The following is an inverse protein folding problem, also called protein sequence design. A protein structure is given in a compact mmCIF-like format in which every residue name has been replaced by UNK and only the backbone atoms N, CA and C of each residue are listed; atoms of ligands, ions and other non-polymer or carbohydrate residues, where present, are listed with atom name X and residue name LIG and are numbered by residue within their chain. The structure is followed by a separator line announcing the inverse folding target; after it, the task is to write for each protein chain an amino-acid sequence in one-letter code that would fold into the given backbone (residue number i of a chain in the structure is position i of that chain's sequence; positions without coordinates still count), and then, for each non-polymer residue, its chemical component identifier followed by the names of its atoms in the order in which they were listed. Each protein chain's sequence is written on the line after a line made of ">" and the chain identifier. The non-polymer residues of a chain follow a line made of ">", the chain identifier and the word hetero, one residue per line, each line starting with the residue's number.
data_IF_283842768742
#
_entry.id   IF_283842768742
#
_cell.length_a   1.000
_cell.length_b   1.000
_cell.length_c   1.000
_cell.angle_alpha   90.00
_cell.angle_beta   90.00
_cell.angle_gamma   90.00
#
_symmetry.space_group_name_H-M   'P 1'
#
loop_
_entity.id
_entity.type
_entity.pdbx_description
1 polymer ?
#
# COMPACT_ATOMS: atom_id res chain seq x y z
N UNK A 1 15.34 -21.31 5.93
CA UNK A 1 14.83 -20.19 6.83
C UNK A 1 15.56 -18.77 5.93
N UNK A 2 14.56 -18.02 5.54
CA UNK A 2 14.81 -16.94 4.88
C UNK A 2 15.12 -15.84 5.96
N UNK A 3 16.10 -14.97 5.52
CA UNK A 3 16.83 -14.36 6.64
C UNK A 3 15.87 -12.70 6.80
N UNK A 4 15.00 -13.02 6.17
CA UNK A 4 13.73 -11.73 6.10
C UNK A 4 12.93 -12.02 7.58
N UNK A 5 12.68 -12.89 8.24
CA UNK A 5 12.38 -13.27 9.60
C UNK A 5 13.28 -12.55 10.72
N UNK A 6 14.34 -12.77 10.63
CA UNK A 6 15.39 -12.46 11.25
C UNK A 6 15.94 -11.48 11.49
N UNK A 7 15.74 -9.91 11.83
CA UNK A 7 16.45 -8.95 11.63
C UNK A 7 17.82 -8.81 12.13
N UNK A 8 18.49 -8.54 11.70
CA UNK A 8 20.22 -8.60 11.87
C UNK A 8 19.99 -7.51 13.13
N UNK A 9 21.45 -7.81 14.55
CA UNK A 9 20.78 -7.52 15.48
C UNK A 9 21.67 -6.20 15.65
N UNK A 10 21.87 -5.67 14.40
CA UNK A 10 22.71 -3.89 14.30
C UNK A 10 21.03 -3.02 13.91
N UNK A 11 19.98 -3.58 13.29
CA UNK A 11 18.81 -2.84 13.46
C UNK A 11 18.28 -2.50 14.46
N UNK A 12 17.54 -1.22 15.18
CA UNK A 12 16.79 -0.81 15.36
C UNK A 12 15.34 -1.29 15.27
N UNK A 13 14.56 -1.47 16.53
CA UNK A 13 13.16 -1.76 16.23
C UNK A 13 12.60 -0.98 15.89
N UNK A 14 12.92 0.67 15.86
CA UNK A 14 12.39 1.50 14.55
C UNK A 14 12.66 1.03 13.15
N UNK A 15 13.46 0.94 12.83
CA UNK A 15 14.03 0.20 11.28
C UNK A 15 13.44 -0.60 11.10
N UNK A 16 13.22 -1.44 11.52
CA UNK A 16 12.37 -2.65 11.50
C UNK A 16 11.58 -2.69 10.97
N UNK A 17 10.41 -1.67 12.17
CA UNK A 17 8.79 -0.87 11.29
C UNK A 17 9.00 -0.16 10.43
N UNK A 18 10.17 0.49 10.05
CA UNK A 18 10.38 1.56 9.04
C UNK A 18 10.26 0.83 7.51
N UNK A 19 11.31 0.10 7.56
CA UNK A 19 11.13 -1.20 6.62
C UNK A 19 9.83 -2.23 6.38
N UNK A 20 9.16 -2.76 7.43
CA UNK A 20 8.13 -3.31 7.26
C UNK A 20 6.64 -2.30 6.57
N UNK A 21 6.91 -1.11 7.06
CA UNK A 21 6.01 -0.25 6.28
C UNK A 21 6.12 0.36 4.92
N UNK A 22 8.04 0.46 4.54
CA UNK A 22 8.33 0.38 3.05
C UNK A 22 8.00 -0.98 2.16
N UNK A 23 8.06 -2.03 2.57
CA UNK A 23 7.71 -3.36 2.38
C UNK A 23 6.02 -3.52 1.66
N UNK A 24 5.40 -3.06 2.90
CA UNK A 24 3.99 -2.50 2.58
C UNK A 24 3.22 -2.26 2.19
N UNK A 25 3.99 -1.02 1.58
CA UNK A 25 3.22 -0.12 0.77
C UNK A 25 4.22 -0.63 -0.60
N UNK A 26 5.19 -0.70 -1.04
CA UNK A 26 5.57 -1.39 -2.24
C UNK A 26 4.55 -2.42 -2.62
N UNK A 27 4.24 -3.24 -1.85
CA UNK A 27 3.34 -4.40 -1.65
C UNK A 27 1.94 -4.29 -2.34
N UNK A 28 1.41 -3.27 -1.59
CA UNK A 28 0.09 -2.54 -2.11
C UNK A 28 0.42 -1.94 -3.26
N UNK A 29 1.15 -1.17 -3.72
CA UNK A 29 1.25 -0.25 -4.90
C UNK A 29 1.08 -1.32 -6.03
N UNK A 30 2.31 -2.18 -5.82
CA UNK A 30 2.46 -3.57 -7.03
C UNK A 30 0.78 -4.19 -7.12
N UNK A 31 -0.39 -4.62 -5.81
CA UNK A 31 -1.27 -5.31 -6.55
C UNK A 31 -2.16 -3.74 -7.31
N UNK A 32 -2.11 -2.67 -6.56
CA UNK A 32 -2.62 -1.77 -7.35
C UNK A 32 -2.56 -1.90 -8.70
N UNK A 33 -1.35 -2.02 -9.43
CA UNK A 33 -0.50 -1.76 -10.54
C UNK A 33 -0.98 -3.43 -11.14
N UNK A 34 -1.13 -3.75 -10.44
CA UNK A 34 -1.44 -5.33 -11.51
C UNK A 34 -2.89 -5.47 -11.45
N UNK A 35 -3.78 -4.42 -10.73
CA UNK A 35 -5.21 -4.98 -10.97
C UNK A 35 -5.61 -3.54 -12.25
N UNK A 36 -4.63 -2.40 -12.38
CA UNK A 36 -4.81 -1.48 -13.21
C UNK A 36 -4.28 -1.97 -14.39
N UNK A 37 -2.94 -2.81 -14.35
CA UNK A 37 -2.49 -3.20 -15.79
C UNK A 37 -3.24 -4.47 -16.22
N UNK A 38 -3.53 -5.12 -15.42
CA UNK A 38 -4.45 -6.24 -15.42
C UNK A 38 -5.63 -6.12 -16.68
N UNK A 39 -6.63 -4.99 -16.03
CA UNK A 39 -7.68 -4.52 -16.77
C UNK A 39 -7.51 -3.75 -18.00
N UNK A 40 -6.49 -2.84 -17.60
CA UNK A 40 -6.09 -1.82 -19.36
C UNK A 40 -5.82 -2.86 -20.54
N UNK A 41 -4.93 -3.88 -19.39
CA UNK A 41 -4.57 -4.85 -21.33
C UNK A 41 -5.67 -5.75 -21.59
N UNK A 42 -6.82 -6.12 -20.42
CA UNK A 42 -8.18 -6.51 -21.00
C UNK A 42 -8.92 -5.70 -22.37
N UNK A 43 -8.85 -4.76 -21.80
CA UNK A 43 -9.31 -3.66 -22.90
C UNK A 43 -8.46 -3.20 -24.33
N UNK A 44 -7.46 -3.56 -23.74
CA UNK A 44 -6.54 -3.21 -25.20
C UNK A 44 -6.64 -4.67 -26.00
N UNK A 45 -6.63 -5.83 -25.57
CA UNK A 45 -7.04 -6.74 -26.40
C UNK A 45 -8.49 -6.99 -27.14
N UNK A 46 -9.36 -6.61 -26.21
CA UNK A 46 -10.69 -5.83 -26.88
C UNK A 46 -10.72 -5.17 -27.96
N UNK A 47 -9.79 -4.54 -28.08
CA UNK A 47 -9.41 -3.12 -29.04
C UNK A 47 -8.91 -3.79 -30.34
N UNK A 48 -8.00 -4.89 -30.17
CA UNK A 48 -7.05 -5.10 -30.91
C UNK A 48 -8.08 -6.73 -31.54
N UNK A 49 -9.02 -7.17 -31.10
CA UNK A 49 -9.76 -8.24 -31.16
C UNK A 49 -10.67 -7.48 -32.38
N UNK A 50 -11.38 -6.66 -32.16
CA UNK A 50 -12.07 -5.84 -32.81
C UNK A 50 -11.40 -5.13 -34.05
N UNK A 51 -10.49 -4.21 -34.14
CA UNK A 51 -9.36 -4.17 -35.10
C UNK A 51 -9.05 -5.55 -35.82
N UNK A 52 -8.62 -6.53 -35.58
CA UNK A 52 -8.74 -7.47 -36.86
C UNK A 52 -9.66 -7.80 -37.48
N UNK A 53 -10.92 -8.21 -36.61
CA UNK A 53 -12.14 -8.26 -37.37
C UNK A 53 -12.37 -7.38 -38.29
N UNK A 54 -12.33 -5.94 -38.12
CA UNK A 54 -12.90 -5.22 -39.28
C UNK A 54 -11.85 -4.71 -39.97
N UNK A 55 -10.40 -4.25 -40.02
CA UNK A 55 -9.09 -4.63 -40.81
C UNK A 55 -8.24 -5.47 -40.81
N UNK A 56 -9.07 -6.80 -41.17
CA UNK A 56 -8.03 -8.12 -41.07
C UNK A 56 -7.10 -8.10 -42.55
N UNK A 57 -7.04 -7.01 -43.07
CA UNK A 57 -5.54 -6.80 -43.95
C UNK A 57 -4.47 -6.44 -43.64
N UNK A 58 -4.78 -5.46 -42.44
CA UNK A 58 -3.15 -5.26 -41.79
C UNK A 58 -2.99 -6.08 -40.14
N UNK A 59 -4.09 -6.64 -39.83
CA UNK A 59 -3.42 -7.43 -38.68
C UNK A 59 -3.99 -8.48 -38.96
N UNK A 60 -3.81 -9.84 -39.18
CA UNK A 60 -4.56 -11.12 -39.60
C UNK A 60 -4.27 -11.83 -38.43
N UNK A 61 -4.16 -11.50 -37.17
CA UNK A 61 -3.83 -11.99 -36.01
C UNK A 61 -5.01 -12.62 -34.85
N UNK A 62 -4.68 -14.21 -34.85
CA UNK A 62 -5.73 -15.15 -33.83
C UNK A 62 -5.55 -14.91 -33.12
N UNK A 63 -6.83 -14.26 -31.98
CA UNK A 63 -6.95 -14.12 -31.13
C UNK A 63 -7.71 -15.01 -29.96
N UNK A 64 -6.88 -15.89 -29.28
CA UNK A 64 -7.59 -17.05 -28.82
C UNK A 64 -7.85 -16.93 -27.59
N UNK A 65 -8.46 -17.47 -26.92
CA UNK A 65 -8.85 -17.12 -25.33
C UNK A 65 -7.80 -17.41 -24.70
N UNK A 66 -6.86 -18.36 -24.57
CA UNK A 66 -5.12 -18.81 -24.48
C UNK A 66 -4.61 -17.15 -24.46
N UNK A 67 -4.50 -16.64 -25.26
CA UNK A 67 -4.07 -15.30 -25.91
C UNK A 67 -4.65 -14.15 -25.37
N UNK A 68 -5.98 -13.99 -24.89
CA UNK A 68 -6.75 -12.73 -24.04
C UNK A 68 -5.85 -12.68 -22.39
N UNK A 69 -6.26 -14.07 -21.84
CA UNK A 69 -5.36 -14.66 -20.74
C UNK A 69 -4.18 -14.02 -20.55
N UNK A 70 -2.96 -14.49 -21.69
CA UNK A 70 -1.83 -14.24 -21.60
C UNK A 70 -1.33 -12.52 -21.97
N UNK A 71 -2.58 -12.21 -22.51
CA UNK A 71 -2.12 -10.18 -22.78
C UNK A 71 -2.99 -9.57 -21.38
N UNK A 72 -3.41 -10.29 -20.42
CA UNK A 72 -4.04 -10.03 -19.38
C UNK A 72 -3.16 -10.15 -18.21
N UNK A 73 -2.35 -11.50 -18.19
CA UNK A 73 -1.11 -11.45 -17.37
C UNK A 73 -0.32 -10.91 -17.37
N UNK A 74 0.26 -10.60 -18.85
CA UNK A 74 1.57 -10.18 -18.63
C UNK A 74 1.46 -8.09 -18.69
N UNK A 75 -0.04 -7.68 -18.53
CA UNK A 75 -0.51 -6.57 -18.65
C UNK A 75 -0.55 -6.32 -16.94
N UNK A 76 -0.81 -7.17 -16.33
CA UNK A 76 -0.99 -7.19 -14.91
C UNK A 76 0.43 -7.22 -14.13
N UNK A 77 0.71 -8.13 -14.85
CA UNK A 77 2.30 -8.03 -14.15
C UNK A 77 3.42 -6.60 -14.39
N UNK A 78 3.57 -6.36 -15.79
CA UNK A 78 4.07 -5.53 -16.06
C UNK A 78 3.37 -3.90 -15.22
N UNK A 79 2.10 -3.57 -15.26
CA UNK A 79 1.72 -2.58 -14.15
C UNK A 79 2.27 -2.83 -12.66
N UNK A 80 2.10 -3.81 -12.58
CA UNK A 80 2.61 -4.59 -10.82
C UNK A 80 4.12 -3.85 -10.96
N UNK A 81 5.05 -4.31 -11.36
CA UNK A 81 6.50 -4.08 -11.81
C UNK A 81 6.21 -2.63 -11.85
N UNK A 82 5.59 -1.99 -12.80
CA UNK A 82 5.79 -0.42 -12.88
C UNK A 82 5.82 0.41 -11.75
N UNK A 83 4.39 0.25 -10.98
CA UNK A 83 3.98 0.57 -9.77
C UNK A 83 5.12 0.18 -8.43
N UNK A 84 5.39 -1.17 -8.14
CA UNK A 84 6.35 -1.38 -7.55
C UNK A 84 7.96 -0.85 -7.30
N UNK A 85 8.20 0.03 -8.91
CA UNK A 85 9.51 0.62 -9.06
C UNK A 85 9.39 1.53 -9.06
N UNK A 86 8.23 2.74 -8.99
CA UNK A 86 7.77 3.82 -8.74
C UNK A 86 7.52 4.55 -7.36
N UNK A 87 6.81 3.37 -6.55
CA UNK A 87 6.98 3.73 -5.46
C UNK A 87 8.07 3.24 -4.67
N UNK A 88 8.65 2.47 -4.88
CA UNK A 88 10.45 1.72 -4.50
C UNK A 88 10.83 2.93 -4.68
N UNK A 89 11.24 4.05 -5.49
CA UNK A 89 12.18 5.54 -6.04
C UNK A 89 11.60 6.13 -5.11
N UNK A 90 10.29 5.90 -4.28
CA UNK A 90 9.95 7.19 -3.92
C UNK A 90 10.23 7.65 -2.07
N UNK A 91 10.15 5.81 -1.98
CA UNK A 91 10.60 4.92 -0.52
C UNK A 91 12.11 5.32 -0.25
N UNK A 92 13.09 5.05 -1.17
CA UNK A 92 14.72 5.12 -0.82
C UNK A 92 14.76 5.73 0.62
N UNK A 93 14.32 6.89 0.15
CA UNK A 93 14.80 8.04 1.58
C UNK A 93 14.53 7.66 2.96
N UNK A 94 13.18 6.71 3.38
CA UNK A 94 13.15 6.28 4.22
C UNK A 94 13.96 5.19 4.70
N UNK A 95 14.72 4.53 3.66
CA UNK A 95 15.60 3.33 3.72
C UNK A 95 17.18 3.90 3.86
N UNK A 96 17.32 4.80 3.38
CA UNK A 96 18.93 5.63 3.45
C UNK A 96 19.47 5.60 4.87
N UNK A 97 18.77 5.63 5.80
CA UNK A 97 19.56 5.86 6.99
C UNK A 97 19.54 4.52 7.62
N UNK A 98 18.43 3.47 7.52
CA UNK A 98 19.09 2.16 7.46
C UNK A 98 20.70 1.53 6.93
N UNK A 99 20.61 1.75 6.03
CA UNK A 99 21.59 1.34 4.97
C UNK A 99 23.14 1.51 5.90
N UNK A 100 22.73 3.01 5.41
CA UNK A 100 24.03 3.85 6.73
C UNK A 100 24.64 3.24 7.32
N UNK A 101 23.94 2.82 8.88
CA UNK A 101 23.78 1.93 9.87
C UNK A 101 23.97 0.87 9.48
N UNK A 102 24.33 -0.04 8.53
CA UNK A 102 24.76 -1.00 8.16
C UNK A 102 25.98 -1.05 7.51
N UNK A 103 26.43 -0.26 7.18
CA UNK A 103 27.56 -0.29 6.24
C UNK A 103 29.08 -0.56 7.27
N UNK A 104 29.26 -1.11 7.89
CA UNK A 104 30.17 -1.30 8.65
C UNK A 104 31.78 -1.13 8.07
N UNK A 105 31.68 -0.32 6.88
CA UNK A 105 33.16 -0.10 5.73
C UNK A 105 33.47 1.26 5.83
N UNK A 106 32.58 2.55 5.90
CA UNK A 106 32.65 3.76 5.68
C UNK A 106 33.81 3.78 7.30
N UNK A 107 34.89 3.84 6.31
CA UNK A 107 35.59 4.92 7.40
C UNK A 107 34.65 6.38 8.34
N UNK A 108 34.54 6.70 8.64
CA UNK A 108 34.40 8.02 9.48
C UNK A 108 34.09 9.29 8.91
N UNK A 109 32.89 9.30 8.15
CA UNK A 109 32.99 10.93 7.93
C UNK A 109 31.49 10.42 8.88
N UNK A 110 31.46 11.38 10.15
CA UNK A 110 30.66 11.46 10.70
C UNK A 110 29.39 11.93 10.03
N UNK A 111 27.97 11.58 9.78
CA UNK A 111 26.69 12.36 9.41
C UNK A 111 26.16 13.17 10.16
N UNK A 112 26.55 14.12 10.45
CA UNK A 112 26.13 15.37 11.26
C UNK A 112 24.36 15.26 11.06
N UNK A 113 23.89 14.68 11.58
CA UNK A 113 22.17 14.27 11.42
C UNK A 113 21.70 13.41 12.69
N UNK A 114 22.55 12.95 13.62
CA UNK A 114 22.27 12.46 15.07
C UNK A 114 22.42 13.97 15.90
N UNK A 115 21.50 14.71 14.91
CA UNK A 115 20.51 15.94 15.80
C UNK A 115 20.24 15.25 17.00
N UNK A 116 20.74 15.35 18.34
CA UNK A 116 20.36 15.07 19.48
C UNK A 116 18.43 16.02 19.60
N UNK A 117 18.01 15.07 19.07
CA UNK A 117 16.89 15.33 19.28
C UNK A 117 16.23 15.21 20.53
N UNK A 118 16.28 16.30 21.38
CA UNK A 118 15.81 16.15 22.94
C UNK A 118 14.61 15.49 23.20
N UNK A 119 14.25 14.96 24.23
CA UNK A 119 13.06 13.97 24.50
C UNK A 119 12.05 14.74 24.27
N UNK A 120 12.16 15.69 24.48
CA UNK A 120 10.77 17.11 24.02
C UNK A 120 11.02 17.56 22.19
N UNK A 121 11.48 17.37 21.73
CA UNK A 121 11.43 17.50 20.46
C UNK A 121 11.16 16.35 19.55
N UNK A 122 11.30 14.95 20.29
CA UNK A 122 11.10 13.85 19.43
C UNK A 122 9.64 13.63 20.09
N UNK A 123 8.83 14.06 21.12
CA UNK A 123 7.66 14.19 21.82
C UNK A 123 6.24 15.28 20.63
N UNK A 124 7.53 16.21 20.39
CA UNK A 124 6.81 17.45 19.62
C UNK A 124 6.19 16.47 17.76
N UNK A 125 7.53 15.77 17.61
CA UNK A 125 7.21 15.68 16.00
C UNK A 125 6.00 13.85 16.12
N UNK A 126 5.95 13.36 17.35
CA UNK A 126 5.08 12.23 17.75
C UNK A 126 3.77 13.04 17.42
N UNK A 127 3.48 14.05 18.42
CA UNK A 127 2.58 15.08 18.77
C UNK A 127 2.33 15.46 17.32
N UNK A 128 3.00 15.86 16.15
CA UNK A 128 2.77 16.54 15.01
C UNK A 128 2.06 14.61 14.03
N UNK A 129 2.83 14.31 14.00
CA UNK A 129 2.73 12.89 13.08
C UNK A 129 1.04 12.34 13.77
N UNK A 130 0.72 12.70 15.04
CA UNK A 130 -0.47 11.78 15.71
C UNK A 130 -1.63 13.32 15.16
N UNK A 131 -1.36 14.37 14.69
CA UNK A 131 -2.21 15.12 14.40
C UNK A 131 -2.43 14.94 12.92
N UNK A 132 -2.00 14.96 12.09
CA UNK A 132 -1.50 14.26 11.10
C UNK A 132 -2.74 13.48 10.25
N UNK A 133 -2.40 12.33 11.25
CA UNK A 133 -3.17 10.92 11.08
C UNK A 133 -4.46 10.99 11.30
N UNK A 134 -4.80 11.78 12.97
CA UNK A 134 -6.25 12.35 13.23
C UNK A 134 -7.04 13.15 11.87
N UNK A 135 -6.62 14.06 11.01
CA UNK A 135 -6.69 14.83 10.33
C UNK A 135 -6.78 13.82 8.91
N UNK A 136 -6.22 12.96 8.55
CA UNK A 136 -6.84 12.13 7.53
C UNK A 136 -7.58 11.03 7.67
N UNK A 137 -7.97 10.64 9.15
CA UNK A 137 -8.92 9.64 9.32
C UNK A 137 -10.20 10.48 9.35
N UNK A 138 -10.25 11.56 10.03
CA UNK A 138 -11.10 12.39 9.75
C UNK A 138 -11.70 13.11 8.44
N UNK A 139 -10.60 13.41 7.74
CA UNK A 139 -11.08 13.59 6.13
C UNK A 139 -11.76 12.12 5.39
N UNK A 140 -11.09 11.02 5.82
CA UNK A 140 -11.31 9.66 5.40
C UNK A 140 -13.25 9.48 5.52
N UNK A 141 -13.20 9.70 7.11
CA UNK A 141 -14.45 9.62 7.86
C UNK A 141 -15.54 10.87 6.70
N UNK A 142 -15.44 11.70 6.81
CA UNK A 142 -16.17 13.15 6.09
C UNK A 142 -16.38 12.38 4.50
N UNK A 143 -15.32 11.69 4.41
CA UNK A 143 -15.46 11.29 2.87
C UNK A 143 -16.20 10.13 1.93
N UNK A 144 -16.45 9.41 3.30
CA UNK A 144 -17.11 8.01 3.28
C UNK A 144 -18.63 8.53 2.71
N UNK A 145 -19.14 8.07 1.76
CA UNK A 145 -20.55 8.02 1.56
C UNK A 145 -21.42 7.09 2.49
N UNK A 146 -22.20 7.82 2.93
CA UNK A 146 -23.34 7.10 3.74
C UNK A 146 -22.79 7.15 5.61
N UNK A 147 -21.64 7.54 6.27
CA UNK A 147 -21.48 7.67 7.16
C UNK A 147 -21.31 9.17 7.94
N UNK A 148 -22.20 10.04 8.61
CA UNK A 148 -21.81 11.48 8.42
C UNK A 148 -21.44 11.25 9.50
N UNK A 149 -20.77 12.33 10.54
CA UNK A 149 -20.32 12.76 11.77
C UNK A 149 -21.24 12.51 13.08
N UNK A 150 -22.82 12.32 12.31
CA UNK A 150 -24.20 12.81 12.66
C UNK A 150 -24.57 12.13 13.76
N UNK A 151 -23.88 10.27 13.41
CA UNK A 151 -24.66 8.87 13.80
C UNK A 151 -23.77 8.63 14.89
N UNK A 152 -22.70 9.01 15.61
CA UNK A 152 -22.52 9.05 16.77
C UNK A 152 -23.26 9.28 18.55
N UNK A 153 -24.47 9.70 17.81
CA UNK A 153 -25.13 9.75 19.05
C UNK A 153 -26.90 9.08 18.92
N UNK A 154 -26.86 8.35 18.01
CA UNK A 154 -27.21 7.11 18.00
C UNK A 154 -27.95 6.35 19.18
N UNK A 155 -27.97 6.04 19.87
CA UNK A 155 -28.24 5.52 21.25
C UNK A 155 -29.39 4.64 21.00
N UNK A 156 -28.56 3.17 20.55
CA UNK A 156 -29.79 2.38 20.28
C UNK A 156 -29.28 1.48 21.89
N UNK A 157 -30.12 1.32 22.60
CA UNK A 157 -30.78 0.46 23.96
C UNK A 157 -31.08 -0.77 23.43
N UNK A 158 -30.62 -1.90 23.82
CA UNK A 158 -30.23 -2.92 23.40
C UNK A 158 -31.57 -3.73 24.13
N UNK A 159 -32.47 -3.55 23.36
CA UNK A 159 -33.73 -4.79 23.92
C UNK A 159 -33.79 -5.81 23.85
N UNK A 160 -33.70 -6.01 25.53
CA UNK A 160 -33.83 -7.31 25.85
C UNK A 160 -34.87 -7.80 25.73
N UNK A 161 -34.69 -9.07 25.10
CA UNK A 161 -35.94 -9.94 24.70
C UNK A 161 -36.59 -10.52 25.91
N UNK A 162 -37.76 -10.45 26.22
CA UNK A 162 -38.49 -11.53 26.78
C UNK A 162 -37.90 -12.35 27.65
N UNK A 163 -37.91 -12.07 29.08
CA UNK A 163 -38.34 -12.87 29.84
C UNK A 163 -39.75 -13.22 30.24
N UNK A 164 -40.45 -14.32 29.53
CA UNK A 164 -42.24 -14.75 29.85
C UNK A 164 -42.02 -15.40 31.06
N UNK A 165 -42.62 -14.53 32.12
CA UNK A 165 -43.01 -15.00 33.50
C UNK A 165 -44.59 -15.85 33.30
N UNK A 166 -44.31 -17.32 33.18
CA UNK A 166 -45.21 -18.33 32.83
C UNK A 166 -46.12 -18.19 34.54
N UNK A 167 -47.15 -18.04 34.87
CA UNK A 167 -48.02 -17.58 36.13
C UNK A 167 -48.74 -19.33 35.71
N UNK A 168 -48.57 -19.90 36.93
CA UNK A 168 -49.75 -20.89 37.63
C UNK A 168 -50.51 -20.34 38.43
#
# INVERSE_FOLDING_TARGET
>A
MTRGHSPPSSLTSEDIVSLAMVRRDIWKSAMTGFVVGGTGSFLLHKTAEYLSKHRSKVLPLTLTRNTAFATVMMGASLGSFLAATTTGKNQVHHLHPIFQRGNTNANTVPLVNAVDISPEDAERLERERNRIMRRASLNQAIRAPGHGLNDSHGGHWVQDSTTQFRKE
#
